data_IF_824707850509
#
_entry.id   IF_824707850509
#
_cell.length_a   1.000
_cell.length_b   1.000
_cell.length_c   1.000
_cell.angle_alpha   90.00
_cell.angle_beta   90.00
_cell.angle_gamma   90.00
#
_symmetry.space_group_name_H-M   'P 1'
#
loop_
_entity.id
_entity.type
_entity.pdbx_description
1 polymer ?
#
# COMPACT_ATOMS: atom_id res chain seq x y z
N UNK A 1 7.45 17.51 6.70
CA UNK A 1 6.22 16.94 6.26
C UNK A 1 5.48 18.26 5.28
N UNK A 2 5.43 17.99 3.90
CA UNK A 2 4.37 18.34 2.94
C UNK A 2 3.45 17.72 2.58
N UNK A 3 2.27 18.20 3.35
CA UNK A 3 0.80 17.80 3.07
C UNK A 3 0.35 18.54 1.65
N UNK A 4 -0.13 17.76 0.78
CA UNK A 4 -0.90 18.79 -0.49
C UNK A 4 -2.30 18.33 -0.18
N UNK A 5 -3.28 19.79 -0.36
CA UNK A 5 -4.51 19.39 0.04
C UNK A 5 -5.11 19.95 -1.47
N UNK A 6 -5.71 18.65 -2.37
CA UNK A 6 -6.27 19.58 -3.84
C UNK A 6 -7.82 19.88 -3.54
N UNK A 7 -7.94 20.64 -4.15
CA UNK A 7 -9.33 21.40 -3.36
C UNK A 7 -9.87 21.71 -5.30
N UNK A 8 -11.20 21.95 -5.51
CA UNK A 8 -11.52 21.89 -6.83
C UNK A 8 -11.64 23.23 -6.75
N UNK A 9 -11.24 24.07 -8.22
CA UNK A 9 -10.41 23.26 -8.96
C UNK A 9 -8.73 23.68 -8.64
N UNK A 10 -8.21 22.81 -9.10
CA UNK A 10 -6.72 22.89 -9.16
C UNK A 10 -6.36 22.08 -9.75
N UNK A 11 -5.95 22.91 -11.27
CA UNK A 11 -5.48 23.06 -12.76
C UNK A 11 -4.15 23.85 -12.95
N UNK A 12 -3.40 24.04 -13.95
CA UNK A 12 -2.37 24.42 -14.42
C UNK A 12 -1.57 24.29 -14.10
N UNK A 13 -0.36 25.64 -14.05
CA UNK A 13 1.04 25.90 -13.25
C UNK A 13 0.46 25.39 -11.86
N UNK A 14 -0.44 25.23 -11.48
CA UNK A 14 -0.41 24.71 -9.85
C UNK A 14 -0.31 23.43 -9.90
N UNK A 15 -0.80 22.41 -10.33
CA UNK A 15 -0.38 20.79 -10.55
C UNK A 15 0.52 20.51 -11.08
N UNK A 16 0.90 20.98 -12.03
CA UNK A 16 2.53 21.10 -12.65
C UNK A 16 3.54 21.76 -11.69
N UNK A 17 3.25 21.98 -10.40
CA UNK A 17 4.24 22.31 -9.72
C UNK A 17 4.40 21.82 -8.08
N UNK A 18 4.28 22.56 -7.07
CA UNK A 18 3.84 22.10 -5.53
C UNK A 18 3.09 21.68 -5.43
N UNK A 19 1.67 21.51 -6.14
CA UNK A 19 0.51 20.60 -5.35
C UNK A 19 1.12 19.54 -5.92
N UNK A 20 1.56 19.04 -6.85
CA UNK A 20 1.84 17.63 -6.81
C UNK A 20 3.09 17.00 -6.41
N UNK A 21 4.26 17.69 -5.35
CA UNK A 21 5.02 17.57 -4.77
C UNK A 21 5.31 17.50 -3.16
N UNK A 22 3.91 16.98 -2.35
CA UNK A 22 3.44 16.62 -1.37
C UNK A 22 4.37 15.20 -0.93
N UNK A 23 4.66 15.32 0.35
CA UNK A 23 5.14 13.58 1.01
C UNK A 23 3.80 12.77 1.07
N UNK A 24 2.68 13.34 0.96
CA UNK A 24 0.96 13.18 1.17
C UNK A 24 0.04 13.90 0.18
N UNK A 25 -0.43 13.55 -0.79
CA UNK A 25 -0.97 14.60 -1.24
C UNK A 25 -2.91 13.69 -1.14
N UNK A 26 -3.74 14.76 -0.46
CA UNK A 26 -4.86 14.44 -0.49
C UNK A 26 -5.82 14.91 -1.45
N UNK A 27 -6.65 15.08 -1.91
CA UNK A 27 -7.73 15.50 -2.41
C UNK A 27 -9.47 15.10 -2.23
N UNK A 28 -10.11 16.47 -2.10
CA UNK A 28 -11.07 16.47 -1.61
C UNK A 28 -12.54 15.65 -2.98
N UNK A 29 -13.21 14.91 -2.67
CA UNK A 29 -13.88 14.30 -3.63
C UNK A 29 -15.00 14.56 -4.75
N UNK A 30 -14.34 13.97 -6.05
CA UNK A 30 -15.05 15.25 -6.92
C UNK A 30 -13.99 16.66 -7.18
N UNK A 31 -13.42 16.82 -6.88
CA UNK A 31 -11.98 17.67 -7.17
C UNK A 31 -11.66 17.87 -8.67
N UNK A 32 -12.05 18.79 -9.15
CA UNK A 32 -11.41 18.88 -10.62
C UNK A 32 -9.76 19.29 -10.39
N UNK A 33 -8.69 17.63 -11.11
CA UNK A 33 -7.54 18.40 -10.83
C UNK A 33 -6.83 17.79 -12.09
N UNK A 34 -5.90 18.73 -12.83
CA UNK A 34 -5.31 18.28 -13.80
C UNK A 34 -4.27 19.75 -14.55
N UNK A 35 -3.36 19.41 -14.90
CA UNK A 35 -2.76 20.53 -15.75
C UNK A 35 -3.07 20.90 -17.01
N UNK A 36 -4.00 20.42 -17.91
CA UNK A 36 -4.76 21.10 -19.02
C UNK A 36 -6.56 20.95 -18.77
N UNK A 37 -7.03 21.92 -18.15
CA UNK A 37 -8.19 22.00 -17.92
C UNK A 37 -8.91 21.63 -19.07
N UNK A 38 -10.47 20.73 -19.07
CA UNK A 38 -11.04 20.35 -19.86
C UNK A 38 -11.69 21.69 -21.41
N UNK A 39 -11.33 22.80 -20.98
CA UNK A 39 -11.74 23.94 -21.51
C UNK A 39 -10.48 24.23 -22.84
N UNK A 40 -8.91 23.78 -22.02
CA UNK A 40 -7.89 23.79 -23.02
C UNK A 40 -8.07 22.93 -24.19
N UNK A 41 -8.13 21.20 -23.33
CA UNK A 41 -8.10 20.57 -23.99
C UNK A 41 -8.90 20.21 -25.64
N UNK A 42 -10.25 21.06 -24.81
CA UNK A 42 -11.17 21.42 -26.22
C UNK A 42 -11.06 22.45 -27.22
N UNK A 43 -10.24 23.30 -26.52
CA UNK A 43 -10.39 24.37 -27.72
C UNK A 43 -9.03 24.23 -28.00
N UNK A 44 -7.65 23.81 -27.99
CA UNK A 44 -6.80 23.01 -28.59
C UNK A 44 -6.71 21.82 -29.57
N UNK A 45 -6.92 20.76 -29.19
CA UNK A 45 -7.06 19.44 -29.58
C UNK A 45 -8.53 19.08 -30.12
N UNK A 46 -9.54 20.33 -29.83
CA UNK A 46 -11.21 19.45 -30.40
C UNK A 46 -11.87 18.09 -29.78
N UNK A 47 -10.69 17.92 -28.38
CA UNK A 47 -11.06 16.69 -27.89
C UNK A 47 -12.03 16.60 -26.65
N UNK A 48 -12.99 15.93 -26.49
CA UNK A 48 -13.81 16.12 -25.13
C UNK A 48 -13.48 14.66 -24.30
N UNK A 49 -13.10 15.26 -23.22
CA UNK A 49 -12.95 14.22 -21.83
C UNK A 49 -14.01 13.26 -21.29
N UNK A 50 -13.14 12.26 -21.35
CA UNK A 50 -14.52 10.66 -20.58
C UNK A 50 -15.46 11.63 -19.58
N UNK A 51 -16.19 11.43 -18.77
CA UNK A 51 -16.85 11.40 -17.72
C UNK A 51 -16.10 10.98 -16.81
N UNK A 52 -15.86 11.57 -15.12
CA UNK A 52 -14.53 11.25 -14.73
C UNK A 52 -13.60 11.69 -14.74
N UNK A 53 -13.25 11.62 -16.08
CA UNK A 53 -11.82 11.92 -16.17
C UNK A 53 -11.42 13.27 -15.77
N UNK A 54 -10.11 13.27 -15.04
CA UNK A 54 -9.54 14.64 -13.88
C UNK A 54 -10.10 14.95 -12.75
N UNK A 55 -11.15 13.71 -12.36
CA UNK A 55 -11.52 13.66 -10.94
C UNK A 55 -10.04 13.28 -9.91
N UNK A 56 -11.06 13.98 -8.51
CA UNK A 56 -9.88 13.41 -7.41
C UNK A 56 -9.95 11.41 -7.51
N UNK A 57 -11.30 10.94 -7.64
CA UNK A 57 -11.18 9.71 -7.61
C UNK A 57 -10.48 8.61 -8.95
N UNK A 58 -10.59 9.67 -9.90
CA UNK A 58 -9.53 9.48 -11.33
C UNK A 58 -8.42 9.34 -10.97
N UNK A 59 -7.70 10.39 -10.26
CA UNK A 59 -6.34 10.81 -10.12
C UNK A 59 -6.16 9.57 -8.92
N UNK A 60 -6.53 9.33 -7.95
CA UNK A 60 -6.61 8.15 -6.63
C UNK A 60 -5.82 6.42 -7.70
N UNK A 61 -7.47 6.67 -8.86
CA UNK A 61 -7.08 5.44 -9.45
C UNK A 61 -5.80 5.01 -10.32
N UNK A 62 -5.19 6.68 -10.59
CA UNK A 62 -3.93 6.75 -11.74
C UNK A 62 -2.64 6.80 -10.47
N UNK A 63 -3.02 6.91 -9.38
CA UNK A 63 -2.12 6.62 -8.41
C UNK A 63 -1.16 8.13 -8.05
N UNK A 64 -1.91 9.01 -8.48
CA UNK A 64 -1.36 10.67 -8.21
C UNK A 64 -1.50 11.15 -6.80
N UNK A 65 -2.76 10.25 -6.11
CA UNK A 65 -3.44 10.93 -4.91
C UNK A 65 -3.35 10.07 -4.31
N UNK A 66 -3.07 10.51 -2.65
CA UNK A 66 -2.63 9.12 -1.67
C UNK A 66 -4.58 9.42 -1.56
N UNK A 67 -4.90 9.63 -0.74
CA UNK A 67 -6.20 9.74 -0.34
C UNK A 67 -7.44 10.80 -0.62
N UNK A 68 -8.67 10.37 -0.85
CA UNK A 68 -9.69 11.12 -0.80
C UNK A 68 -10.73 11.55 0.15
N UNK A 69 -10.55 12.29 0.85
CA UNK A 69 -10.92 12.89 1.66
C UNK A 69 -12.04 14.46 2.33
N UNK A 70 -13.40 13.96 2.72
CA UNK A 70 -14.67 15.53 2.52
C UNK A 70 -14.19 16.45 3.54
N UNK A 71 -13.98 17.01 3.27
CA UNK A 71 -13.71 18.95 4.48
C UNK A 71 -14.03 18.03 5.56
N UNK A 72 -15.00 18.07 5.97
CA UNK A 72 -15.52 17.69 7.17
C UNK A 72 -14.08 16.81 8.03
N UNK A 73 -13.77 16.10 7.72
CA UNK A 73 -12.29 14.78 7.62
C UNK A 73 -11.32 15.41 7.91
N UNK A 74 -11.12 16.40 7.38
CA UNK A 74 -9.75 16.97 6.58
C UNK A 74 -9.00 17.43 7.98
N UNK A 75 -9.27 17.90 9.00
CA UNK A 75 -8.96 18.47 9.97
C UNK A 75 -8.48 17.29 10.94
N UNK A 76 -9.55 15.90 10.76
CA UNK A 76 -8.60 14.61 11.94
C UNK A 76 -7.52 14.12 10.81
N UNK A 77 -7.78 14.25 9.25
CA UNK A 77 -6.77 13.49 8.56
C UNK A 77 -5.19 14.18 8.33
N UNK A 78 -5.34 15.34 9.10
CA UNK A 78 -4.29 16.17 9.18
C UNK A 78 -3.92 16.29 10.40
N UNK A 79 -4.45 16.36 11.47
CA UNK A 79 -4.28 15.88 12.61
C UNK A 79 -3.24 14.20 12.72
N UNK A 80 -4.07 13.11 12.43
CA UNK A 80 -3.51 12.02 12.17
C UNK A 80 -1.93 11.70 11.68
N UNK A 81 -1.49 12.81 10.38
CA UNK A 81 -0.68 12.81 9.43
C UNK A 81 0.32 13.47 9.97
N UNK A 82 0.32 14.70 10.66
CA UNK A 82 1.27 15.65 11.51
C UNK A 82 1.35 14.26 12.33
N UNK A 83 0.97 14.05 13.17
CA UNK A 83 1.33 13.21 14.38
C UNK A 83 1.97 12.05 14.00
N UNK A 84 1.54 11.12 13.02
CA UNK A 84 2.74 9.90 11.98
C UNK A 84 4.03 10.46 11.72
N UNK A 85 3.73 11.75 11.48
CA UNK A 85 5.56 12.61 11.22
C UNK A 85 6.28 13.37 12.16
N UNK A 86 5.99 13.05 12.68
CA UNK A 86 6.61 13.63 13.91
C UNK A 86 7.98 12.53 14.70
N UNK A 87 8.79 13.15 14.83
CA UNK A 87 9.94 12.20 14.70
C UNK A 87 10.51 12.35 16.59
N UNK A 88 9.28 12.69 17.22
CA UNK A 88 9.58 13.45 18.42
C UNK A 88 7.95 12.42 19.13
N UNK A 89 8.41 12.22 20.78
CA UNK A 89 7.05 11.85 21.58
C UNK A 89 5.93 12.77 21.15
N UNK A 90 5.33 12.13 19.92
CA UNK A 90 3.86 12.96 20.12
C UNK A 90 3.10 12.36 21.31
N UNK A 91 2.17 13.03 21.94
CA UNK A 91 0.98 12.72 23.13
C UNK A 91 0.02 11.13 22.18
N UNK A 92 0.64 10.15 21.94
CA UNK A 92 -0.41 9.68 21.25
C UNK A 92 -1.76 8.97 22.27
N UNK A 93 -2.16 9.30 23.30
CA UNK A 93 -2.93 9.19 24.44
C UNK A 93 -4.03 10.42 23.91
N UNK A 94 -3.77 11.43 23.89
CA UNK A 94 -4.56 12.43 23.44
C UNK A 94 -5.13 12.37 21.63
N UNK A 95 -4.17 11.83 21.51
CA UNK A 95 -4.67 11.45 19.57
C UNK A 95 -6.18 9.93 19.89
N UNK A 96 -5.64 8.98 20.56
CA UNK A 96 -6.82 8.06 21.06
C UNK A 96 -8.28 8.50 21.68
N UNK A 97 -8.25 10.16 22.16
CA UNK A 97 -8.95 10.43 22.53
C UNK A 97 -10.18 10.99 21.81
N UNK A 98 -9.50 11.70 20.58
CA UNK A 98 -10.23 12.32 20.01
C UNK A 98 -10.66 12.04 18.17
N UNK A 99 -10.23 10.90 17.70
CA UNK A 99 -10.44 9.87 16.78
C UNK A 99 -10.97 8.71 16.81
N UNK A 100 -11.66 8.70 16.01
CA UNK A 100 -12.55 6.84 15.92
C UNK A 100 -12.07 6.68 14.82
N UNK A 101 -11.01 5.98 14.38
CA UNK A 101 -11.13 5.70 13.00
C UNK A 101 -10.72 3.78 13.01
N UNK A 102 -11.75 3.46 13.13
CA UNK A 102 -11.94 1.75 13.20
C UNK A 102 -12.00 1.38 11.64
N UNK A 103 -11.22 0.52 10.99
CA UNK A 103 -11.04 -0.68 10.45
C UNK A 103 -12.18 -1.58 11.17
N UNK A 104 -13.54 -1.95 10.48
CA UNK A 104 -13.84 -2.99 11.27
C UNK A 104 -13.43 -4.16 10.80
N UNK A 105 -13.21 -4.61 12.20
CA UNK A 105 -12.55 -6.00 12.22
C UNK A 105 -13.40 -6.77 11.72
N UNK A 106 -12.38 -7.80 10.36
CA UNK A 106 -13.37 -8.85 10.18
C UNK A 106 -13.40 -9.85 11.37
N UNK A 107 -14.34 -10.52 11.10
CA UNK A 107 -14.13 -11.63 12.60
C UNK A 107 -12.98 -12.36 12.25
N UNK A 108 -12.46 -12.88 13.37
CA UNK A 108 -11.30 -13.49 13.01
C UNK A 108 -12.04 -15.05 13.31
N UNK A 109 -11.78 -15.70 12.52
CA UNK A 109 -12.57 -17.19 13.01
C UNK A 109 -11.63 -17.70 13.90
N UNK A 110 -11.37 -17.79 15.10
CA UNK A 110 -10.62 -18.61 15.97
C UNK A 110 -10.35 -20.22 15.38
N UNK A 111 -9.22 -20.15 14.34
CA UNK A 111 -8.75 -21.32 14.54
C UNK A 111 -8.64 -22.18 15.58
N UNK A 112 -9.50 -23.15 15.61
CA UNK A 112 -9.31 -24.19 16.51
C UNK A 112 -7.99 -24.56 16.37
N UNK A 113 -7.42 -24.80 17.68
CA UNK A 113 -6.01 -25.28 17.48
C UNK A 113 -5.95 -26.90 16.97
N UNK A 114 -6.30 -27.19 16.04
CA UNK A 114 -6.17 -29.06 15.87
C UNK A 114 -4.85 -29.50 16.10
N UNK A 115 -4.42 -30.18 16.60
CA UNK A 115 -3.28 -30.58 17.63
C UNK A 115 -2.96 -31.20 15.93
N UNK A 116 -1.61 -30.12 15.64
CA UNK A 116 -1.32 -30.40 13.93
C UNK A 116 -0.17 -31.56 13.97
N UNK A 117 -0.49 -32.63 13.91
CA UNK A 117 0.68 -34.04 13.06
C UNK A 117 1.47 -33.22 11.96
N UNK A 118 2.41 -33.33 12.06
CA UNK A 118 3.45 -32.81 11.20
C UNK A 118 3.20 -32.77 10.24
N UNK A 119 3.06 -31.80 9.41
CA UNK A 119 2.88 -31.91 7.71
C UNK A 119 4.06 -31.84 6.88
N UNK A 120 3.47 -32.42 5.56
CA UNK A 120 4.25 -32.58 4.49
C UNK A 120 4.76 -31.41 3.99
N UNK A 121 5.98 -31.24 3.09
CA UNK A 121 6.07 -29.86 2.48
C UNK A 121 4.55 -29.31 1.95
N UNK A 122 4.08 -30.41 1.00
CA UNK A 122 3.42 -30.60 -0.18
C UNK A 122 1.99 -29.91 0.56
N UNK A 123 1.63 -30.31 1.83
CA UNK A 123 0.00 -29.86 2.82
C UNK A 123 0.15 -28.27 3.25
N UNK A 124 1.79 -27.88 3.88
CA UNK A 124 2.06 -26.45 3.99
C UNK A 124 1.80 -25.63 3.01
N UNK A 125 2.30 -25.89 1.32
CA UNK A 125 2.07 -25.44 0.31
C UNK A 125 0.72 -25.10 -0.39
N UNK A 126 -0.02 -26.46 0.55
CA UNK A 126 -1.96 -26.72 0.25
C UNK A 126 -2.67 -25.30 1.17
N UNK A 127 -2.10 -25.55 2.48
CA UNK A 127 -2.18 -25.29 3.36
C UNK A 127 -2.37 -23.27 3.30
N UNK A 128 -1.14 -23.44 2.87
CA UNK A 128 -0.83 -21.98 2.46
C UNK A 128 -1.83 -21.07 1.72
N UNK A 129 -1.83 -21.58 0.69
CA UNK A 129 -2.81 -21.35 -0.23
C UNK A 129 -4.64 -21.07 -0.09
N UNK A 130 -5.12 -21.78 0.79
CA UNK A 130 -6.02 -21.53 1.36
C UNK A 130 -6.78 -20.20 1.53
N UNK A 131 -7.84 -19.81 1.29
CA UNK A 131 -8.63 -18.34 0.45
C UNK A 131 -9.00 -18.28 1.86
N UNK A 132 -9.33 -19.18 2.82
CA UNK A 132 -10.13 -19.43 3.93
C UNK A 132 -8.91 -18.44 5.37
N UNK A 133 -7.82 -18.46 4.99
CA UNK A 133 -6.09 -18.48 5.84
C UNK A 133 -6.44 -16.53 5.86
N UNK A 134 -5.93 -16.36 7.02
CA UNK A 134 -6.23 -14.59 6.95
C UNK A 134 -5.04 -13.81 6.42
N UNK A 135 -5.70 -13.21 5.64
CA UNK A 135 -4.32 -12.24 4.99
C UNK A 135 -3.99 -11.28 5.77
N UNK A 136 -3.26 -10.23 5.13
CA UNK A 136 -2.75 -8.93 6.05
C UNK A 136 -3.73 -8.26 6.46
N UNK A 137 -4.78 -8.15 5.65
CA UNK A 137 -6.29 -7.53 6.15
C UNK A 137 -6.90 -7.20 7.18
N UNK A 138 -6.54 -8.67 7.52
CA UNK A 138 -7.23 -9.04 9.00
C UNK A 138 -6.28 -9.09 10.35
N UNK A 139 -4.80 -8.90 10.00
CA UNK A 139 -4.17 -8.66 10.58
C UNK A 139 -4.06 -7.34 11.24
N UNK A 140 -3.61 -6.50 9.79
CA UNK A 140 -3.80 -5.10 10.07
C UNK A 140 -4.85 -4.49 11.50
N UNK A 141 -6.04 -4.74 11.74
CA UNK A 141 -6.82 -4.38 12.30
C UNK A 141 -6.56 -4.60 13.53
N UNK A 142 -5.99 -5.41 13.83
CA UNK A 142 -5.63 -6.31 15.30
C UNK A 142 -4.51 -5.71 16.08
N UNK A 143 -3.71 -5.72 15.06
CA UNK A 143 -2.18 -5.24 15.20
C UNK A 143 -1.89 -3.29 15.39
N UNK A 144 -2.59 -2.81 14.84
CA UNK A 144 -2.57 -1.19 14.71
C UNK A 144 -3.45 -0.57 14.91
N UNK A 145 -3.02 0.21 16.00
CA UNK A 145 -4.33 1.12 16.52
C UNK A 145 -4.74 2.35 15.58
N UNK A 146 -4.60 2.75 14.65
CA UNK A 146 -4.91 3.85 13.76
C UNK A 146 -4.14 3.38 12.14
N UNK A 147 -4.70 3.31 10.75
CA UNK A 147 -4.36 3.15 10.18
C UNK A 147 -4.93 4.23 8.17
N UNK A 148 -3.70 4.72 7.59
CA UNK A 148 -4.13 5.75 6.79
C UNK A 148 -3.66 5.07 5.72
N UNK A 149 -4.61 4.36 4.80
CA UNK A 149 -3.63 3.96 3.29
C UNK A 149 -2.87 4.85 2.41
N UNK A 150 -1.78 4.75 2.24
CA UNK A 150 -1.51 5.38 0.64
C UNK A 150 -1.71 4.86 -0.76
N UNK A 151 -2.60 5.61 -1.60
CA UNK A 151 -2.70 4.93 -2.89
C UNK A 151 -1.36 5.20 -3.76
N UNK A 152 -1.48 4.45 -4.67
CA UNK A 152 -0.35 4.64 -5.92
C UNK A 152 1.66 4.71 -6.04
N UNK A 153 1.47 5.11 -7.15
CA UNK A 153 3.40 4.83 -7.33
C UNK A 153 3.36 6.45 -8.12
N UNK A 154 2.78 7.26 -7.80
CA UNK A 154 2.66 8.81 -8.97
C UNK A 154 3.60 8.94 -10.23
N UNK A 155 3.83 7.65 -10.90
CA UNK A 155 3.91 7.57 -12.16
C UNK A 155 2.63 7.03 -13.27
N UNK A 156 2.09 6.09 -12.70
CA UNK A 156 1.27 5.39 -14.16
C UNK A 156 -0.23 4.97 -13.14
N UNK A 157 0.12 4.52 -11.91
CA UNK A 157 -1.06 3.81 -11.17
C UNK A 157 -1.11 3.77 -9.58
N UNK A 158 -2.35 2.94 -9.35
CA UNK A 158 -2.17 2.44 -7.87
C UNK A 158 -2.88 0.61 -8.29
N UNK A 159 -2.08 -0.29 -7.14
CA UNK A 159 -1.81 -1.56 -7.54
C UNK A 159 -2.98 -1.84 -6.01
N UNK A 160 -3.56 -3.32 -6.29
CA UNK A 160 -4.63 -3.29 -5.35
C UNK A 160 -4.09 -4.55 -4.71
N UNK A 161 -2.91 -5.23 -5.00
CA UNK A 161 -2.01 -6.58 -4.77
C UNK A 161 -1.16 -6.03 -3.45
N UNK A 162 -1.26 -4.91 -3.49
CA UNK A 162 -0.16 -4.69 -2.54
C UNK A 162 -0.57 -3.14 -1.96
N UNK A 163 -1.11 -3.19 -0.74
CA UNK A 163 -1.54 -2.07 0.43
C UNK A 163 0.08 -1.77 0.92
N UNK A 164 -0.32 -0.35 0.99
CA UNK A 164 0.53 0.39 1.75
C UNK A 164 -0.23 1.75 2.75
N UNK A 165 0.52 1.93 3.69
CA UNK A 165 -0.35 2.45 5.02
C UNK A 165 0.97 3.06 5.98
N UNK A 166 0.22 4.03 6.79
CA UNK A 166 1.18 4.78 7.94
C UNK A 166 0.34 4.56 8.92
N UNK A 167 0.72 3.98 10.11
CA UNK A 167 -0.69 3.57 10.87
C UNK A 167 0.46 3.58 12.42
N UNK A 168 -0.54 3.34 13.46
CA UNK A 168 0.79 3.26 14.57
C UNK A 168 0.36 1.80 15.42
N UNK A 169 1.65 1.44 16.19
CA UNK A 169 1.76 0.39 16.95
C UNK A 169 2.17 0.72 17.76
N UNK A 170 1.41 0.55 19.37
CA UNK A 170 1.39 1.21 21.03
C UNK A 170 1.64 2.57 20.87
N UNK A 171 1.43 3.32 20.06
CA UNK A 171 1.71 4.64 19.95
C UNK A 171 2.96 5.21 19.25
N UNK A 172 3.54 4.07 18.45
CA UNK A 172 4.56 4.56 17.88
C UNK A 172 4.22 4.93 16.01
N UNK A 173 4.33 5.58 15.42
CA UNK A 173 4.26 5.22 13.91
C UNK A 173 4.99 4.95 13.20
N UNK A 174 4.73 4.02 12.56
CA UNK A 174 5.00 3.30 11.54
C UNK A 174 4.62 2.80 10.00
N UNK A 175 5.31 2.61 8.92
CA UNK A 175 4.64 2.08 7.92
C UNK A 175 5.01 1.03 7.48
N UNK A 176 3.45 0.63 7.15
CA UNK A 176 3.06 -0.68 6.56
C UNK A 176 2.93 -1.00 5.41
N UNK A 177 3.39 -2.32 4.99
CA UNK A 177 3.30 -2.50 3.55
C UNK A 177 2.62 -4.10 3.80
N UNK A 178 2.10 -4.36 2.68
CA UNK A 178 0.92 -5.81 2.44
C UNK A 178 1.07 -6.51 1.30
N UNK A 179 1.51 -7.56 1.20
CA UNK A 179 0.75 -8.06 -0.32
C UNK A 179 -0.50 -8.68 0.38
N UNK A 180 -1.34 -8.17 -0.68
CA UNK A 180 -3.09 -9.00 -0.29
C UNK A 180 -3.80 -9.92 -1.52
N UNK A 181 -3.82 -11.02 -1.06
CA UNK A 181 -4.54 -11.84 -2.40
C UNK A 181 -6.26 -11.36 -2.71
N UNK A 182 -6.79 -11.11 -1.50
CA UNK A 182 -8.29 -11.43 -1.38
C UNK A 182 -9.29 -12.88 -1.03
N UNK A 183 -10.14 -12.55 -0.43
CA UNK A 183 -10.98 -13.37 0.36
C UNK A 183 -11.77 -14.55 -0.63
N UNK A 184 -12.52 -13.98 -1.76
CA UNK A 184 -13.48 -14.68 -2.70
C UNK A 184 -13.34 -14.39 -3.99
N UNK A 185 -13.36 -14.74 -5.13
CA UNK A 185 -13.25 -14.88 -6.15
C UNK A 185 -12.92 -13.41 -6.95
N UNK A 186 -13.97 -12.82 -6.38
CA UNK A 186 -13.90 -11.48 -7.25
C UNK A 186 -13.52 -10.05 -6.55
N UNK A 187 -12.56 -10.24 -5.35
CA UNK A 187 -11.81 -9.78 -4.32
C UNK A 187 -10.50 -10.40 -5.17
N UNK A 188 -10.03 -11.41 -5.20
CA UNK A 188 -9.17 -12.10 -5.98
C UNK A 188 -8.44 -11.70 -7.27
N UNK A 189 -9.61 -11.98 -7.83
CA UNK A 189 -9.24 -10.75 -9.55
C UNK A 189 -8.88 -9.48 -9.53
N UNK A 190 -9.74 -8.58 -8.76
CA UNK A 190 -9.12 -6.94 -8.35
C UNK A 190 -8.07 -7.53 -7.57
N UNK A 191 -7.67 -7.63 -7.11
CA UNK A 191 -6.18 -7.83 -6.38
C UNK A 191 -4.98 -8.68 -7.31
N UNK A 192 -5.27 -9.04 -8.69
CA UNK A 192 -4.61 -9.31 -9.12
C UNK A 192 -4.13 -11.18 -8.65
N UNK A 193 -4.62 -12.10 -7.62
CA UNK A 193 -4.35 -13.10 -6.78
C UNK A 193 -3.00 -12.73 -6.11
N UNK A 194 -2.69 -11.48 -5.56
CA UNK A 194 -1.83 -11.24 -4.81
C UNK A 194 -0.12 -10.96 -5.22
N UNK A 195 -0.31 -11.00 -6.86
CA UNK A 195 0.85 -10.55 -7.97
C UNK A 195 0.93 -9.05 -8.28
N UNK A 196 1.47 -8.01 -7.31
CA UNK A 196 1.83 -7.09 -7.50
C UNK A 196 2.47 -6.34 -9.04
N UNK A 197 1.92 -5.60 -9.24
CA UNK A 197 2.16 -5.29 -10.60
C UNK A 197 3.39 -4.36 -10.24
N UNK A 198 4.26 -3.27 -11.47
CA UNK A 198 5.40 -2.26 -11.41
C UNK A 198 5.15 -1.09 -10.37
N UNK A 199 3.70 -0.65 -10.60
CA UNK A 199 3.25 0.36 -9.75
C UNK A 199 3.10 -0.06 -8.56
N UNK A 200 2.74 -1.40 -7.92
CA UNK A 200 2.87 -1.60 -6.47
C UNK A 200 4.39 -1.81 -5.73
N UNK A 201 5.21 -2.40 -6.47
CA UNK A 201 6.50 -2.28 -6.09
C UNK A 201 7.12 -0.76 -5.69
N UNK A 202 6.46 0.02 -7.00
CA UNK A 202 7.25 1.62 -6.91
C UNK A 202 6.34 2.28 -5.43
N UNK A 203 5.49 1.93 -5.33
CA UNK A 203 4.63 2.36 -4.05
C UNK A 203 5.05 1.95 -2.68
N UNK A 204 5.41 0.56 -2.60
CA UNK A 204 6.27 0.21 -1.82
C UNK A 204 7.62 0.83 -1.36
N UNK A 205 8.15 1.49 -2.55
CA UNK A 205 9.61 2.05 -2.59
C UNK A 205 9.08 3.35 -2.19
N UNK A 206 8.24 4.05 -2.68
CA UNK A 206 7.43 5.43 -2.31
C UNK A 206 7.56 5.58 -1.12
N UNK A 207 6.71 4.64 -0.48
CA UNK A 207 6.56 4.72 1.14
C UNK A 207 7.76 4.42 1.55
N UNK A 208 8.82 3.37 1.34
CA UNK A 208 9.91 2.84 2.68
C UNK A 208 10.79 4.33 2.52
N UNK A 209 11.21 5.00 1.07
CA UNK A 209 11.83 6.52 1.28
C UNK A 209 10.87 7.73 2.05
N UNK A 210 9.92 7.52 1.99
CA UNK A 210 9.26 8.50 3.07
C UNK A 210 9.20 7.58 4.74
N UNK A 211 9.41 6.49 4.92
CA UNK A 211 9.41 5.85 6.39
C UNK A 211 10.91 6.46 6.89
N UNK A 212 12.34 6.30 5.51
CA UNK A 212 13.14 6.47 6.12
C UNK A 212 13.36 8.32 6.14
N UNK A 213 12.75 9.29 5.31
CA UNK A 213 12.28 10.71 5.61
C UNK A 213 12.24 11.20 7.19
N UNK A 214 10.95 10.24 7.65
CA UNK A 214 10.56 10.67 8.59
C UNK A 214 10.89 9.87 10.23
N UNK A 215 11.84 8.92 9.86
CA UNK A 215 12.43 7.98 10.91
C UNK A 215 11.87 6.72 11.60
N UNK A 216 10.70 6.13 10.07
CA UNK A 216 9.49 5.47 11.09
C UNK A 216 10.09 4.07 10.99
N UNK A 217 9.91 3.22 11.24
CA UNK A 217 10.51 1.49 10.90
C UNK A 217 8.88 1.21 9.65
N UNK A 218 9.53 0.44 9.54
CA UNK A 218 8.68 -0.30 8.53
C UNK A 218 8.49 -1.92 8.99
N UNK A 219 6.81 -2.23 8.62
CA UNK A 219 6.48 -3.57 8.67
C UNK A 219 5.99 -4.02 7.28
N UNK A 220 6.47 -5.03 6.58
CA UNK A 220 6.24 -5.66 5.77
C UNK A 220 5.81 -7.09 5.81
N UNK A 221 4.50 -7.09 5.69
CA UNK A 221 3.53 -8.60 5.48
C UNK A 221 3.86 -9.09 3.98
N UNK A 222 4.66 -9.85 3.57
CA UNK A 222 4.96 -10.79 2.15
C UNK A 222 3.59 -12.02 2.32
N UNK A 223 2.74 -11.78 1.00
CA UNK A 223 2.03 -12.72 0.87
C UNK A 223 1.20 -12.76 -0.49
N UNK A 224 2.51 -13.49 -1.45
CA UNK A 224 2.51 -13.54 -2.87
C UNK A 224 2.83 -14.52 -3.26
N UNK A 225 2.37 -15.13 -4.73
CA UNK A 225 3.17 -16.00 -5.19
C UNK A 225 4.11 -16.00 -6.36
N UNK A 226 4.33 -14.30 -6.01
CA UNK A 226 5.41 -13.64 -6.83
C UNK A 226 4.99 -12.30 -7.75
N UNK A 227 5.75 -11.86 -8.68
CA UNK A 227 5.19 -10.41 -9.08
C UNK A 227 4.18 -10.96 -10.61
N UNK A 228 3.52 -10.31 -10.93
CA UNK A 228 2.64 -10.05 -11.94
C UNK A 228 3.58 -10.64 -13.03
N UNK A 229 3.63 -11.44 -14.35
CA UNK A 229 4.65 -11.95 -15.09
C UNK A 229 3.94 -11.44 -17.02
N UNK A 230 3.00 -10.79 -17.05
CA UNK A 230 2.20 -10.53 -17.98
C UNK A 230 2.86 -9.59 -18.79
N UNK A 231 2.59 -8.96 -19.70
CA UNK A 231 3.35 -8.52 -20.94
C UNK A 231 3.15 -6.64 -20.25
N UNK A 232 1.91 -6.45 -20.02
CA UNK A 232 1.64 -5.19 -19.33
C UNK A 232 2.45 -4.67 -18.45
N UNK A 233 3.06 -6.18 -17.26
CA UNK A 233 4.00 -5.19 -16.41
C UNK A 233 5.56 -5.26 -16.87
N UNK A 234 5.74 -6.47 -17.98
CA UNK A 234 6.83 -5.88 -18.40
C UNK A 234 7.03 -4.44 -19.53
N UNK A 235 5.92 -4.51 -20.14
CA UNK A 235 5.55 -3.06 -20.79
C UNK A 235 6.21 -1.55 -19.68
N UNK A 236 5.77 -2.03 -18.49
CA UNK A 236 6.15 -0.99 -17.21
C UNK A 236 6.96 -0.97 -16.29
N UNK A 237 7.89 -1.84 -17.02
CA UNK A 237 9.37 -2.35 -15.88
C UNK A 237 9.35 -3.15 -14.90
N UNK A 238 8.52 -4.02 -14.94
CA UNK A 238 8.61 -4.96 -13.38
C UNK A 238 10.18 -5.37 -12.93
N UNK A 239 10.84 -5.94 -14.05
CA UNK A 239 12.12 -6.30 -13.66
C UNK A 239 13.12 -4.98 -12.46
N UNK A 240 12.79 -3.85 -13.53
CA UNK A 240 13.52 -2.95 -12.62
C UNK A 240 12.85 -2.38 -11.44
N UNK A 241 11.47 -2.73 -11.47
CA UNK A 241 10.87 -2.38 -9.52
C UNK A 241 10.93 -3.05 -8.86
N UNK A 242 11.61 -3.95 -9.36
CA UNK A 242 11.80 -5.10 -8.07
C UNK A 242 13.24 -5.36 -7.81
N UNK A 243 14.35 -4.48 -9.06
CA UNK A 243 15.74 -4.46 -8.81
C UNK A 243 15.38 -3.92 -8.00
N UNK A 244 15.35 -2.29 -8.12
CA UNK A 244 15.27 -1.19 -7.71
C UNK A 244 14.89 -1.49 -6.07
N UNK A 245 13.59 -2.08 -5.96
CA UNK A 245 13.15 -2.21 -4.66
C UNK A 245 14.06 -2.94 -3.42
N UNK A 246 15.02 -3.92 -4.04
CA UNK A 246 15.85 -4.77 -3.90
C UNK A 246 17.01 -3.86 -3.20
N UNK A 247 17.92 -3.32 -4.01
CA UNK A 247 18.67 -1.96 -3.77
C UNK A 247 18.33 -0.71 -2.51
N UNK A 248 17.33 -0.53 -2.74
CA UNK A 248 16.96 0.61 -2.25
C UNK A 248 16.35 -0.06 -0.53
N UNK A 249 15.80 -1.20 -0.22
CA UNK A 249 15.44 -1.74 0.61
C UNK A 249 16.50 -1.93 1.65
N UNK A 250 17.83 -2.63 0.75
CA UNK A 250 18.94 -3.10 1.58
C UNK A 250 19.84 -1.51 2.04
N UNK A 251 19.03 -0.42 1.71
CA UNK A 251 20.36 0.66 2.19
C UNK A 251 19.14 1.88 2.91
N UNK A 252 18.27 1.15 3.60
CA UNK A 252 17.37 2.36 3.97
C UNK A 252 17.63 1.97 5.82
N UNK A 253 18.08 3.46 6.33
CA UNK A 253 18.32 3.53 7.99
C UNK A 253 17.52 3.31 8.90
N UNK A 254 16.09 2.81 8.60
CA UNK A 254 15.38 2.89 9.44
C UNK A 254 15.07 1.36 9.87
N UNK A 255 14.37 0.70 11.11
CA UNK A 255 14.64 -0.83 11.39
C UNK A 255 13.38 -1.37 9.83
N UNK A 256 13.48 -2.57 9.34
CA UNK A 256 12.90 -2.92 8.84
C UNK A 256 12.83 -4.71 9.46
N UNK A 257 11.08 -4.77 9.10
CA UNK A 257 10.97 -6.16 9.82
C UNK A 257 9.77 -6.74 8.37
N UNK A 258 10.28 -7.75 8.33
CA UNK A 258 9.51 -8.23 7.54
C UNK A 258 8.64 -9.86 7.74
N UNK A 259 7.71 -10.01 7.86
CA UNK A 259 6.34 -11.23 8.03
C UNK A 259 6.23 -11.77 6.92
N UNK A 260 6.67 -13.17 6.71
CA UNK A 260 6.05 -14.33 5.49
C UNK A 260 4.65 -14.73 6.27
N UNK A 261 3.21 -14.30 5.67
CA UNK A 261 1.88 -14.41 6.49
C UNK A 261 1.53 -16.18 5.78
N UNK A 262 2.24 -15.84 4.41
CA UNK A 262 1.45 -17.06 3.66
C UNK A 262 2.36 -17.52 2.83
N UNK A 263 2.51 -17.16 1.00
CA UNK A 263 3.25 -17.56 0.32
C UNK A 263 4.55 -16.17 -0.14
N UNK A 264 5.64 -16.58 -0.23
CA UNK A 264 6.77 -15.93 -0.62
C UNK A 264 7.47 -16.40 -2.15
N UNK A 265 6.85 -16.11 -3.16
CA UNK A 265 7.08 -16.03 -4.43
C UNK A 265 8.06 -15.63 -4.97
N UNK A 266 9.55 -16.22 -5.07
CA UNK A 266 10.33 -15.32 -6.27
C UNK A 266 11.12 -14.01 -5.58
N UNK A 267 11.29 -13.36 -7.03
CA UNK A 267 11.63 -11.94 -6.68
C UNK A 267 10.63 -11.17 -6.48
N UNK A 268 9.17 -11.37 -6.41
CA UNK A 268 8.59 -10.37 -6.45
C UNK A 268 8.12 -10.51 -4.74
N UNK A 269 7.99 -11.31 -3.94
CA UNK A 269 8.21 -11.47 -2.64
C UNK A 269 9.20 -10.69 -1.82
N UNK A 270 10.53 -11.29 -2.76
CA UNK A 270 11.61 -10.91 -2.24
C UNK A 270 11.66 -8.99 -2.43
N UNK A 271 11.18 -8.28 -2.85
CA UNK A 271 11.16 -7.06 -3.02
C UNK A 271 9.82 -6.14 -1.98
N UNK A 272 9.77 -6.70 -1.37
CA UNK A 272 9.06 -6.69 0.08
C UNK A 272 9.81 -6.73 1.20
N UNK A 273 10.61 -8.20 1.40
CA UNK A 273 11.20 -8.80 1.94
C UNK A 273 12.34 -8.48 2.46
N UNK A 274 13.51 -7.42 2.11
CA UNK A 274 14.41 -7.09 2.33
C UNK A 274 14.47 -6.81 3.61
N UNK A 275 14.57 -7.14 5.17
CA UNK A 275 14.57 -7.00 6.71
C UNK A 275 15.56 -6.68 7.13
N UNK A 276 15.90 -6.28 7.98
CA UNK A 276 16.94 -6.94 9.44
C UNK A 276 16.47 -7.70 10.21
N UNK A 277 15.47 -7.90 10.09
CA UNK A 277 14.46 -9.13 10.78
C UNK A 277 13.58 -9.54 9.79
N UNK A 278 13.42 -11.07 9.54
CA UNK A 278 12.38 -11.84 8.63
C UNK A 278 11.95 -12.97 9.00
N UNK A 279 10.86 -12.83 9.57
CA UNK A 279 9.90 -13.66 10.38
C UNK A 279 8.93 -14.36 9.05
N UNK A 280 8.56 -15.68 9.74
CA UNK A 280 7.99 -16.92 8.79
C UNK A 280 6.98 -17.42 9.77
N UNK A 281 6.08 -16.97 10.20
CA UNK A 281 4.83 -17.87 10.53
C UNK A 281 4.53 -19.63 10.10
N UNK A 282 4.07 -20.20 10.86
CA UNK A 282 3.91 -21.31 10.47
C UNK A 282 3.48 -22.17 9.39
N UNK A 283 3.48 -22.76 8.65
CA UNK A 283 2.87 -23.44 7.39
C UNK A 283 3.01 -22.17 6.59
N UNK A 284 4.07 -21.28 6.32
CA UNK A 284 4.25 -20.27 5.47
C UNK A 284 5.53 -21.14 4.78
N UNK A 285 5.46 -20.42 3.23
CA UNK A 285 6.30 -20.95 2.27
C UNK A 285 7.27 -19.89 1.59
N UNK A 286 8.45 -19.88 1.20
CA UNK A 286 9.38 -19.17 0.51
C UNK A 286 9.82 -19.79 -0.15
N UNK A 287 10.05 -19.76 -1.81
CA UNK A 287 11.07 -20.23 -2.77
C UNK A 287 11.05 -19.57 -3.84
N UNK A 288 12.02 -19.94 -4.95
CA UNK A 288 12.46 -19.02 -5.96
C UNK A 288 11.36 -19.87 -7.09
N UNK A 289 11.55 -20.99 -6.94
CA UNK A 289 10.45 -21.90 -8.49
C UNK A 289 9.10 -21.96 -7.60
N UNK A 290 7.76 -22.04 -7.98
CA UNK A 290 7.05 -22.39 -8.21
C UNK A 290 6.99 -23.84 -7.00
N UNK A 291 6.17 -24.32 -6.22
CA UNK A 291 6.13 -25.73 -5.61
C UNK A 291 5.94 -26.84 -7.16
N UNK A 292 5.39 -27.02 -7.29
CA UNK A 292 4.89 -27.50 -8.65
C UNK A 292 6.09 -27.80 -9.85
N UNK A 293 7.24 -26.90 -9.98
CA UNK A 293 8.39 -26.43 -10.66
C UNK A 293 9.55 -27.73 -10.61
#
# INVERSE_FOLDING_TARGET
>A
LYVSVLTHPTTGGVTASFAMLGDVIMAEPGALIGFAGPRVIKQTLGQRLPDGFQTAEFLQEHGFVDGIVRRENLKKTLYFLITTHRCSEGNYADFKKNFDFHFEPTEIVKERSILTLPRTAWEKVKTVRRVDRPAATDYIPYIFDYVVEAHGDRYYGDDKALVGAVAFLDGQPVTVLADVKGKDFAECARRNYGMPMPEGYRKALRLMKQAEKFNRPIISFVNTPGAFCGVEAEERGQGEAIARNLLEMSALKVPVLCILIGEGGSGGALATAVGNEVWMRENATYSILSPEG
#
